data_IF_169112230617
#
_entry.id   IF_169112230617
#
_cell.length_a   1.000
_cell.length_b   1.000
_cell.length_c   1.000
_cell.angle_alpha   90.00
_cell.angle_beta   90.00
_cell.angle_gamma   90.00
#
_symmetry.space_group_name_H-M   'P 1'
#
loop_
_entity.id
_entity.type
_entity.pdbx_description
1 polymer ?
#
# COMPACT_ATOMS: atom_id res chain seq x y z
N UNK A 1 14.27 4.14 -20.42
CA UNK A 1 13.54 2.81 -20.54
C UNK A 1 12.27 2.81 -20.24
N UNK A 2 10.96 3.19 -20.95
CA UNK A 2 9.65 3.16 -20.13
C UNK A 2 9.11 1.68 -18.76
N UNK A 3 9.30 2.45 -18.14
CA UNK A 3 9.40 1.62 -16.68
C UNK A 3 7.86 0.89 -16.86
N UNK A 4 7.08 1.02 -17.55
CA UNK A 4 5.54 0.38 -17.61
C UNK A 4 5.56 -0.59 -18.86
N UNK A 5 6.68 -0.85 -19.40
CA UNK A 5 6.51 -1.61 -20.35
C UNK A 5 6.12 -3.14 -20.33
N UNK A 6 6.56 -3.59 -18.78
CA UNK A 6 6.70 -4.74 -18.74
C UNK A 6 5.39 -5.47 -17.33
N UNK A 7 4.48 -4.71 -16.73
CA UNK A 7 3.66 -4.63 -15.96
C UNK A 7 2.12 -5.03 -16.76
N UNK A 8 1.96 -6.43 -16.30
CA UNK A 8 -0.05 -6.89 -16.53
C UNK A 8 -1.03 -5.93 -15.99
N UNK A 9 -0.62 -5.19 -15.49
CA UNK A 9 -1.54 -4.28 -14.67
C UNK A 9 -2.37 -3.05 -15.10
N UNK A 10 -1.00 -2.50 -16.11
CA UNK A 10 -0.52 -1.26 -16.74
C UNK A 10 -1.76 -1.34 -18.30
N UNK A 11 -2.37 -0.16 -18.53
CA UNK A 11 -3.15 -0.31 -19.79
C UNK A 11 -3.51 1.39 -19.63
N UNK A 12 -3.07 2.29 -20.77
CA UNK A 12 -3.69 3.60 -20.95
C UNK A 12 -5.19 3.89 -21.51
N UNK A 13 -5.69 4.78 -21.29
CA UNK A 13 -6.93 4.61 -21.37
C UNK A 13 -6.97 5.88 -22.50
N UNK A 14 -7.70 5.58 -23.92
CA UNK A 14 -8.08 6.92 -24.67
C UNK A 14 -8.52 7.83 -23.83
N UNK A 15 -8.16 9.26 -24.61
CA UNK A 15 -8.54 10.52 -23.78
C UNK A 15 -10.36 10.49 -23.60
N UNK A 16 -10.95 9.93 -24.76
CA UNK A 16 -12.67 10.11 -25.05
C UNK A 16 -12.84 9.14 -23.50
N UNK A 17 -12.63 7.90 -23.19
CA UNK A 17 -13.08 7.49 -21.78
C UNK A 17 -12.42 8.26 -20.48
N UNK A 18 -11.65 8.77 -20.62
CA UNK A 18 -11.03 9.87 -19.30
C UNK A 18 -12.16 11.01 -19.56
N UNK A 19 -12.37 11.85 -20.89
CA UNK A 19 -13.62 12.94 -20.59
C UNK A 19 -14.88 12.24 -19.96
N UNK A 20 -15.76 10.66 -20.35
CA UNK A 20 -16.50 10.22 -19.84
C UNK A 20 -16.97 9.64 -18.07
N UNK A 21 -15.46 9.30 -17.94
CA UNK A 21 -15.30 9.78 -16.42
C UNK A 21 -15.64 11.01 -15.32
N UNK A 22 -14.68 12.17 -16.15
CA UNK A 22 -15.05 13.27 -15.72
C UNK A 22 -16.40 13.75 -15.49
N UNK A 23 -17.04 13.53 -16.83
CA UNK A 23 -18.49 14.04 -17.15
C UNK A 23 -19.59 13.26 -15.94
N UNK A 24 -19.04 11.99 -16.08
CA UNK A 24 -19.77 11.10 -14.93
C UNK A 24 -19.55 11.79 -13.40
N UNK A 25 -18.66 11.45 -13.16
CA UNK A 25 -18.20 11.70 -11.70
C UNK A 25 -18.45 12.84 -10.73
N UNK A 26 -17.68 14.05 -11.55
CA UNK A 26 -17.92 15.63 -11.25
C UNK A 26 -18.86 16.59 -12.53
N UNK A 27 -19.30 16.39 -13.07
CA UNK A 27 -20.30 16.96 -14.35
C UNK A 27 -19.80 17.12 -15.18
N UNK A 28 -18.29 16.89 -15.35
CA UNK A 28 -17.11 18.18 -16.28
C UNK A 28 -17.55 17.78 -17.39
N UNK A 29 -18.05 18.75 -18.43
CA UNK A 29 -18.25 18.55 -19.70
C UNK A 29 -17.25 19.05 -20.87
N UNK A 30 -15.79 19.43 -20.11
CA UNK A 30 -14.76 19.63 -20.95
C UNK A 30 -14.20 19.30 -20.33
N UNK A 31 -12.96 18.04 -20.87
CA UNK A 31 -11.70 17.61 -20.57
C UNK A 31 -10.58 18.30 -21.57
N UNK A 32 -9.53 19.35 -21.03
CA UNK A 32 -8.70 19.67 -22.13
C UNK A 32 -7.64 18.92 -22.85
N UNK A 33 -7.07 18.18 -21.68
CA UNK A 33 -5.64 17.49 -21.43
C UNK A 33 -5.54 15.88 -20.43
N UNK A 34 -5.45 15.39 -20.43
CA UNK A 34 -4.73 13.88 -20.12
C UNK A 34 -3.57 13.70 -20.01
N UNK A 35 -2.36 13.58 -19.21
CA UNK A 35 -1.12 13.70 -19.53
C UNK A 35 -0.87 12.67 -18.61
N UNK A 36 -0.40 11.59 -18.90
CA UNK A 36 0.07 10.33 -18.51
C UNK A 36 1.11 10.47 -17.08
N UNK A 37 1.01 10.15 -16.35
CA UNK A 37 2.31 10.21 -14.79
C UNK A 37 2.84 9.25 -14.72
N UNK A 38 3.97 9.62 -14.95
CA UNK A 38 5.57 8.27 -14.54
C UNK A 38 5.55 8.07 -12.77
N UNK A 39 5.51 6.33 -13.22
CA UNK A 39 6.31 5.78 -11.69
C UNK A 39 4.81 4.71 -11.17
N UNK A 40 3.91 4.89 -11.33
CA UNK A 40 2.70 3.69 -11.26
C UNK A 40 2.85 2.31 -12.19
N UNK A 41 3.48 1.29 -11.78
CA UNK A 41 3.44 0.27 -11.79
C UNK A 41 1.91 -0.73 -11.76
N UNK A 42 1.35 -0.40 -10.49
CA UNK A 42 0.15 -1.25 -10.17
C UNK A 42 -1.53 -0.14 -10.75
N UNK A 43 -0.98 1.24 -10.89
CA UNK A 43 -2.39 2.00 -11.28
C UNK A 43 -1.52 2.74 -12.65
N UNK A 44 -2.90 3.43 -13.35
CA UNK A 44 -2.37 3.94 -14.28
C UNK A 44 -3.01 5.47 -14.25
N UNK A 45 -2.23 6.56 -13.75
CA UNK A 45 -2.09 7.83 -13.43
C UNK A 45 -2.42 8.65 -14.72
N UNK A 46 -3.08 9.53 -14.17
CA UNK A 46 -3.35 11.06 -15.10
C UNK A 46 -3.35 12.18 -14.12
N UNK A 47 -2.54 12.86 -14.97
CA UNK A 47 -3.10 14.52 -14.55
C UNK A 47 -3.76 14.96 -15.54
N UNK A 48 -5.25 15.41 -15.35
CA UNK A 48 -6.28 15.57 -16.35
C UNK A 48 -6.20 17.66 -15.99
N UNK A 49 -6.32 18.02 -16.84
CA UNK A 49 -6.86 19.36 -16.60
C UNK A 49 -8.46 19.39 -17.20
N UNK A 50 -9.74 20.28 -16.65
CA UNK A 50 -10.78 20.05 -16.87
C UNK A 50 -11.57 21.71 -16.65
N UNK A 51 -12.58 21.83 -16.74
CA UNK A 51 -13.25 22.19 -16.55
C UNK A 51 -12.90 23.80 -17.07
N UNK A 52 -13.83 24.50 -17.60
CA UNK A 52 -13.73 25.90 -17.99
C UNK A 52 -12.87 27.34 -17.30
N UNK A 53 -12.66 26.51 -15.98
CA UNK A 53 -11.34 27.65 -15.24
C UNK A 53 -9.88 26.61 -15.08
N UNK A 54 -10.09 25.60 -15.66
CA UNK A 54 -8.47 24.93 -15.87
C UNK A 54 -7.86 24.58 -14.48
N UNK A 55 -8.82 23.54 -13.80
CA UNK A 55 -8.78 23.10 -12.79
C UNK A 55 -8.20 21.74 -13.37
N UNK A 56 -6.99 20.96 -12.42
CA UNK A 56 -6.22 20.27 -12.60
C UNK A 56 -6.53 19.03 -11.55
N UNK A 57 -6.65 18.00 -11.52
CA UNK A 57 -6.99 16.90 -10.83
C UNK A 57 -6.11 15.91 -11.22
N UNK A 58 -5.87 14.57 -10.30
CA UNK A 58 -5.23 13.64 -10.49
C UNK A 58 -6.19 12.34 -10.86
N UNK A 59 -6.12 11.63 -12.03
CA UNK A 59 -6.72 10.56 -11.81
C UNK A 59 -5.62 9.55 -11.76
N UNK A 60 -6.41 8.51 -10.92
CA UNK A 60 -5.78 7.01 -10.83
C UNK A 60 -6.93 5.98 -11.17
N UNK A 61 -6.45 5.05 -12.22
CA UNK A 61 -6.99 3.85 -12.92
C UNK A 61 -6.93 2.89 -12.67
N UNK A 62 -7.47 1.90 -11.40
CA UNK A 62 -7.11 0.34 -11.00
C UNK A 62 -6.21 -0.27 -12.07
N UNK A 63 -6.41 -1.67 -12.04
CA UNK A 63 -5.59 -2.50 -12.74
C UNK A 63 -6.46 -3.50 -13.37
N UNK A 64 -6.10 -3.65 -14.85
CA UNK A 64 -6.68 -4.41 -15.52
C UNK A 64 -6.48 -5.88 -15.45
N UNK A 65 -5.88 -6.60 -15.06
CA UNK A 65 -5.44 -7.95 -15.35
C UNK A 65 -5.82 -8.61 -14.08
N UNK A 66 -7.24 -8.35 -13.44
CA UNK A 66 -7.61 -8.29 -11.87
C UNK A 66 -7.64 -9.47 -11.41
N UNK A 67 -7.33 -10.71 -12.46
CA UNK A 67 -7.47 -12.15 -11.39
C UNK A 67 -5.87 -11.88 -10.92
N UNK A 68 -4.89 -11.56 -11.39
CA UNK A 68 -3.57 -11.09 -11.10
C UNK A 68 -3.53 -10.20 -9.60
N UNK A 69 -4.06 -9.67 -9.29
CA UNK A 69 -3.88 -8.64 -8.14
C UNK A 69 -4.06 -9.77 -6.91
N UNK A 70 -3.72 -9.19 -5.55
CA UNK A 70 -3.84 -9.77 -4.40
C UNK A 70 -5.44 -9.80 -3.88
N UNK A 71 -5.95 -10.69 -3.25
CA UNK A 71 -7.40 -9.99 -2.81
C UNK A 71 -7.59 -9.28 -1.98
N UNK A 72 -6.54 -8.81 -0.89
CA UNK A 72 -6.48 -7.66 -0.10
C UNK A 72 -6.81 -6.16 -1.32
N UNK A 73 -5.65 -6.78 -2.36
CA UNK A 73 -5.63 -5.81 -3.65
C UNK A 73 -7.14 -5.33 -4.29
N UNK A 74 -8.07 -6.04 -4.20
CA UNK A 74 -9.19 -5.70 -4.62
C UNK A 74 -9.89 -4.50 -3.90
N UNK A 75 -10.82 -3.55 -4.77
CA UNK A 75 -11.56 -2.69 -4.06
C UNK A 75 -10.08 -1.47 -3.41
N UNK A 76 -9.30 -1.33 -3.29
CA UNK A 76 -8.06 -0.34 -3.26
C UNK A 76 -8.45 1.17 -3.29
N UNK A 77 -9.37 1.70 -4.06
CA UNK A 77 -10.15 2.50 -4.18
C UNK A 77 -10.85 3.07 -3.10
N UNK A 78 -11.58 2.21 -2.52
CA UNK A 78 -12.66 2.47 -1.16
C UNK A 78 -11.79 2.32 -0.29
N UNK A 79 -10.92 1.74 0.26
CA UNK A 79 -9.80 1.84 1.15
C UNK A 79 -9.15 2.67 1.20
N UNK A 80 -8.85 3.46 0.66
CA UNK A 80 -8.01 4.44 -0.11
C UNK A 80 -8.98 6.00 0.41
N UNK A 81 -10.11 5.58 -0.31
CA UNK A 81 -11.15 6.96 0.38
C UNK A 81 -11.21 7.21 1.61
N UNK A 82 -11.45 5.48 2.36
CA UNK A 82 -11.50 5.92 3.27
C UNK A 82 -10.83 6.43 4.41
N UNK A 83 -8.96 5.95 3.90
CA UNK A 83 -8.48 6.23 4.67
C UNK A 83 -7.81 7.88 4.49
N UNK A 84 -8.11 8.35 3.60
CA UNK A 84 -8.02 9.69 3.34
C UNK A 84 -9.29 10.62 4.58
N UNK A 85 -10.43 9.80 4.72
CA UNK A 85 -11.72 10.90 5.26
C UNK A 85 -11.19 10.73 6.54
N UNK A 86 -10.24 9.27 7.42
CA UNK A 86 -9.60 9.48 8.70
C UNK A 86 -8.76 10.29 8.84
N UNK A 87 -7.77 10.25 7.85
CA UNK A 87 -6.27 10.92 7.68
C UNK A 87 -7.00 12.56 7.85
N UNK A 88 -7.61 13.20 7.13
CA UNK A 88 -8.26 14.49 7.10
C UNK A 88 -9.07 14.68 8.62
N UNK A 89 -9.89 13.77 9.22
CA UNK A 89 -9.91 14.21 10.43
C UNK A 89 -9.44 14.46 11.74
N UNK A 90 -8.29 13.04 11.66
CA UNK A 90 -6.69 13.14 12.66
C UNK A 90 -6.21 14.29 12.17
N UNK A 91 -6.14 15.07 11.19
CA UNK A 91 -5.37 16.15 10.98
C UNK A 91 -3.88 15.74 9.92
N UNK A 92 -3.65 14.84 9.44
CA UNK A 92 -2.60 13.85 8.77
C UNK A 92 -3.18 14.27 7.11
N UNK A 93 -2.28 15.15 6.43
CA UNK A 93 -2.03 15.90 5.36
C UNK A 93 -2.41 14.92 4.14
N UNK A 94 -3.30 14.77 3.35
CA UNK A 94 -3.90 13.59 2.94
C UNK A 94 -4.66 14.57 1.24
N UNK A 95 -4.36 13.90 0.37
CA UNK A 95 -4.73 14.37 -0.90
C UNK A 95 -6.82 14.53 -0.92
N UNK A 96 -7.24 15.53 -1.72
CA UNK A 96 -8.99 15.75 -1.06
C UNK A 96 -9.21 14.82 -2.62
N UNK A 97 -9.96 14.17 -2.02
CA UNK A 97 -10.81 13.32 -2.96
C UNK A 97 -12.08 14.10 -3.63
N UNK A 98 -12.15 13.62 -4.98
CA UNK A 98 -12.89 14.69 -5.59
C UNK A 98 -14.33 13.73 -6.30
N UNK A 99 -13.58 12.41 -6.51
CA UNK A 99 -14.65 11.15 -7.07
C UNK A 99 -13.88 10.12 -6.34
N UNK A 100 -15.06 8.73 -6.51
CA UNK A 100 -14.29 7.52 -6.86
C UNK A 100 -15.22 6.49 -7.51
N UNK A 101 -14.94 5.54 -7.81
CA UNK A 101 -16.27 4.34 -8.16
C UNK A 101 -15.45 2.99 -8.31
N UNK A 102 -16.11 1.99 -7.72
CA UNK A 102 -15.61 0.79 -8.25
C UNK A 102 -16.47 -0.05 -8.61
N UNK A 103 -17.84 0.63 -9.01
CA UNK A 103 -18.84 -0.40 -9.47
C UNK A 103 -18.76 -0.60 -11.48
N UNK A 104 -17.57 0.15 -12.05
CA UNK A 104 -17.08 0.11 -13.09
C UNK A 104 -18.37 0.28 -13.91
N UNK A 105 -19.29 1.21 -13.71
CA UNK A 105 -19.73 1.62 -14.57
C UNK A 105 -19.61 2.51 -15.54
N UNK A 106 -18.81 3.18 -15.54
CA UNK A 106 -18.17 4.23 -16.16
C UNK A 106 -17.04 4.06 -17.30
N UNK A 107 -16.25 3.05 -16.92
CA UNK A 107 -15.16 2.16 -17.28
C UNK A 107 -15.10 0.77 -16.22
N UNK A 108 -14.19 -0.01 -17.36
CA UNK A 108 -14.33 -1.49 -16.74
C UNK A 108 -13.20 -1.36 -15.93
N UNK A 109 -12.91 -0.60 -15.41
CA UNK A 109 -11.75 -0.14 -13.82
C UNK A 109 -12.09 0.60 -12.81
N UNK A 110 -11.47 0.15 -11.54
CA UNK A 110 -11.88 1.00 -10.21
C UNK A 110 -11.24 2.35 -10.77
N UNK A 111 -12.06 3.26 -10.47
CA UNK A 111 -11.16 4.77 -10.33
C UNK A 111 -11.47 5.87 -9.24
N UNK A 112 -10.19 6.31 -8.97
CA UNK A 112 -10.14 7.76 -8.06
C UNK A 112 -9.80 8.55 -8.94
N UNK A 113 -10.37 10.21 -7.91
CA UNK A 113 -10.11 11.38 -8.80
C UNK A 113 -9.95 12.51 -7.58
N UNK A 114 -8.38 12.84 -7.42
CA UNK A 114 -8.35 13.85 -5.96
C UNK A 114 -7.55 14.98 -7.22
N UNK A 115 -8.15 16.08 -6.28
CA UNK A 115 -7.40 17.59 -6.37
C UNK A 115 -5.79 17.09 -6.87
N UNK A 116 -5.30 17.96 -7.71
CA UNK A 116 -3.76 18.11 -7.78
C UNK A 116 -3.02 18.93 -6.95
N UNK A 117 -2.17 18.27 -6.05
CA UNK A 117 -1.14 19.49 -5.23
C UNK A 117 -0.01 19.54 -6.18
N UNK A 118 0.34 20.61 -6.34
CA UNK A 118 1.75 21.22 -6.76
C UNK A 118 2.57 20.76 -6.09
N UNK A 119 3.53 19.75 -6.24
CA UNK A 119 4.23 18.86 -5.36
C UNK A 119 5.96 18.79 -6.01
N UNK A 120 6.39 18.65 -5.32
CA UNK A 120 7.32 17.22 -5.43
C UNK A 120 7.66 15.61 -4.65
N UNK A 121 7.35 14.68 -4.87
CA UNK A 121 7.66 13.78 -4.18
C UNK A 121 9.40 13.68 -3.01
N UNK A 122 9.00 13.70 -1.88
CA UNK A 122 10.45 13.46 -0.87
C UNK A 122 11.59 12.74 -1.30
N UNK A 123 11.38 11.80 -2.11
CA UNK A 123 12.23 10.58 -2.67
C UNK A 123 13.54 11.11 -3.76
N UNK A 124 12.87 12.36 -4.64
CA UNK A 124 13.03 13.39 -5.79
C UNK A 124 13.46 14.64 -5.31
N UNK A 125 12.75 15.14 -3.90
CA UNK A 125 13.64 16.66 -3.38
C UNK A 125 14.74 16.33 -3.08
N UNK A 126 16.07 17.63 -3.20
CA UNK A 126 17.04 17.92 -2.81
C UNK A 126 16.96 18.70 -1.90
N UNK A 127 17.26 18.43 -0.70
CA UNK A 127 17.16 18.71 0.95
C UNK A 127 18.47 18.56 1.37
N UNK A 128 18.82 19.24 2.47
CA UNK A 128 19.49 18.71 3.55
C UNK A 128 19.14 17.05 4.38
N UNK A 129 20.23 16.92 5.39
CA UNK A 129 19.86 15.28 6.05
C UNK A 129 19.81 15.79 7.26
N UNK A 130 19.75 17.14 7.65
CA UNK A 130 18.82 17.55 8.89
C UNK A 130 17.38 17.57 8.31
N UNK A 131 16.92 18.48 7.36
CA UNK A 131 15.53 18.52 7.04
C UNK A 131 14.89 17.11 6.58
N UNK A 132 15.51 16.49 6.02
CA UNK A 132 15.06 14.79 6.00
C UNK A 132 15.10 14.54 7.40
N UNK A 133 15.49 14.22 8.05
CA UNK A 133 15.19 13.66 9.74
C UNK A 133 14.02 14.63 10.04
N UNK A 134 14.10 16.26 9.94
CA UNK A 134 12.97 16.61 10.34
C UNK A 134 11.50 15.74 10.06
N UNK A 135 11.36 16.07 8.29
CA UNK A 135 10.64 15.50 7.85
C UNK A 135 9.96 13.88 8.62
N UNK A 136 11.51 12.97 8.53
CA UNK A 136 10.82 11.46 9.12
C UNK A 136 10.43 11.55 10.45
N UNK A 137 10.54 12.55 11.17
CA UNK A 137 10.15 12.96 12.48
C UNK A 137 9.15 13.10 12.75
N UNK A 138 8.24 14.36 11.51
CA UNK A 138 6.86 14.88 11.54
C UNK A 138 6.30 13.51 11.12
N UNK A 139 6.95 12.63 10.16
CA UNK A 139 6.02 11.29 9.54
C UNK A 139 5.67 10.22 10.58
N UNK A 140 6.49 9.64 11.67
CA UNK A 140 6.39 9.28 13.17
C UNK A 140 5.60 9.92 13.92
N UNK A 141 5.03 11.16 13.49
CA UNK A 141 4.01 11.31 14.48
C UNK A 141 2.84 11.43 13.93
N UNK A 142 3.06 11.31 12.32
CA UNK A 142 1.71 11.37 11.83
C UNK A 142 1.12 9.40 11.86
N UNK A 143 1.54 8.88 12.03
CA UNK A 143 1.93 6.62 12.28
C UNK A 143 1.13 7.05 13.59
N UNK A 144 1.63 8.03 14.99
CA UNK A 144 1.59 7.55 15.78
C UNK A 144 0.16 8.03 16.11
N UNK A 145 -0.24 9.30 15.47
CA UNK A 145 -1.79 10.00 15.92
C UNK A 145 -2.64 8.37 14.72
N UNK A 146 -2.59 8.13 13.62
CA UNK A 146 -3.13 7.00 12.51
C UNK A 146 -3.10 5.70 13.87
N UNK A 147 -2.05 5.15 14.41
CA UNK A 147 -2.29 4.21 14.98
C UNK A 147 -3.02 4.20 16.21
N UNK A 148 -3.60 5.53 16.87
CA UNK A 148 -4.34 5.97 17.98
C UNK A 148 -6.15 5.38 17.56
N UNK A 149 -6.33 5.33 15.89
CA UNK A 149 -7.56 4.88 15.20
C UNK A 149 -7.60 3.15 15.39
N UNK A 150 -8.61 3.17 16.31
CA UNK A 150 -8.91 1.35 16.35
C UNK A 150 -9.91 1.38 15.66
N UNK A 151 -10.16 -0.30 15.46
CA UNK A 151 -11.18 -0.84 14.52
C UNK A 151 -12.15 -1.85 15.92
N UNK A 152 -13.34 -2.31 15.02
CA UNK A 152 -13.86 -3.18 15.59
C UNK A 152 -13.44 -4.95 15.13
N UNK A 153 -12.87 -4.91 14.46
CA UNK A 153 -11.99 -5.76 13.39
C UNK A 153 -10.97 -6.19 13.19
N UNK A 154 -10.06 -7.17 12.55
CA UNK A 154 -9.09 -7.38 12.18
C UNK A 154 -9.12 -7.32 11.01
N UNK A 155 -8.30 -6.76 9.93
CA UNK A 155 -7.80 -7.06 8.49
C UNK A 155 -7.95 -5.61 7.25
N UNK A 156 -7.62 -6.18 6.27
CA UNK A 156 -7.12 -4.93 5.44
C UNK A 156 -8.47 -4.24 5.31
N UNK A 157 -8.51 -3.00 5.00
CA UNK A 157 -9.47 -2.00 4.95
C UNK A 157 -10.57 -2.07 3.61
N UNK A 158 -9.84 -2.49 2.81
CA UNK A 158 -10.49 -3.40 0.92
C UNK A 158 -11.45 -4.28 1.90
N UNK A 159 -10.71 -5.22 2.47
CA UNK A 159 -11.63 -6.41 2.84
C UNK A 159 -12.39 -6.39 3.82
N UNK A 160 -12.54 -5.29 5.02
CA UNK A 160 -13.59 -4.69 6.00
C UNK A 160 -14.40 -4.38 5.53
N UNK A 161 -14.73 -3.41 4.30
CA UNK A 161 -15.45 -2.71 3.45
C UNK A 161 -16.33 -3.77 2.85
N UNK A 162 -15.96 -4.86 2.24
CA UNK A 162 -16.91 -5.80 1.56
C UNK A 162 -17.49 -6.85 2.61
N UNK A 163 -17.16 -6.39 3.80
CA UNK A 163 -17.87 -7.07 4.96
C UNK A 163 -17.42 -8.56 5.47
N UNK A 164 -15.92 -8.38 5.34
CA UNK A 164 -14.84 -9.59 5.35
C UNK A 164 -14.29 -9.21 6.84
N UNK A 165 -14.30 -9.41 7.87
CA UNK A 165 -14.21 -9.74 9.13
C UNK A 165 -13.33 -10.45 9.95
N UNK A 166 -12.41 -9.72 10.69
CA UNK A 166 -11.57 -11.05 11.66
C UNK A 166 -11.60 -10.75 13.03
N UNK A 167 -11.93 -11.77 13.93
CA UNK A 167 -12.15 -11.46 15.28
C UNK A 167 -10.52 -11.21 16.21
N UNK A 168 -10.19 -12.06 15.10
CA UNK A 168 -8.36 -12.62 15.77
C UNK A 168 -7.84 -11.84 15.18
N UNK A 169 -5.92 -11.13 15.41
CA UNK A 169 -5.25 -10.75 14.22
C UNK A 169 -3.96 -12.15 13.56
N UNK A 170 -4.40 -13.56 13.93
CA UNK A 170 -4.21 -14.59 13.02
C UNK A 170 -4.97 -15.10 12.74
N UNK A 171 -5.91 -14.91 12.09
CA UNK A 171 -7.34 -15.28 11.77
C UNK A 171 -7.10 -14.00 9.99
N UNK A 172 -6.80 -13.25 10.37
CA UNK A 172 -6.81 -11.93 9.79
C UNK A 172 -5.59 -12.10 8.57
N UNK A 173 -4.67 -12.06 9.34
CA UNK A 173 -2.96 -11.97 9.16
C UNK A 173 -2.54 -13.44 7.76
N UNK A 174 -3.18 -14.45 8.63
CA UNK A 174 -2.57 -15.59 8.38
C UNK A 174 -3.44 -16.34 6.93
N UNK A 175 -4.88 -15.31 6.90
CA UNK A 175 -5.77 -15.56 5.79
C UNK A 175 -5.11 -14.90 4.31
N UNK A 176 -4.45 -14.30 4.79
CA UNK A 176 -3.57 -13.40 3.33
C UNK A 176 -2.18 -13.84 3.01
N UNK A 177 -1.92 -14.27 4.32
CA UNK A 177 -0.21 -15.05 3.78
C UNK A 177 -0.91 -16.38 3.37
N UNK A 178 -1.87 -17.03 3.81
CA UNK A 178 -2.60 -18.11 2.74
C UNK A 178 -2.81 -17.48 1.16
N UNK A 179 -3.33 -16.69 1.12
CA UNK A 179 -3.71 -16.87 -0.54
C UNK A 179 -2.59 -15.77 -1.40
N UNK A 180 -1.54 -15.09 -0.68
CA UNK A 180 0.01 -15.13 -1.10
C UNK A 180 0.59 -16.46 -1.51
N UNK A 181 0.83 -17.33 -0.60
CA UNK A 181 1.23 -18.43 -0.71
C UNK A 181 0.52 -19.11 -2.18
N UNK A 182 -0.53 -19.41 -1.80
CA UNK A 182 -1.62 -19.92 -2.78
C UNK A 182 -1.19 -19.28 -3.86
N UNK A 183 -1.21 -18.52 -4.25
CA UNK A 183 -1.08 -17.68 -5.60
C UNK A 183 0.21 -17.65 -6.40
N UNK A 184 1.56 -17.92 -5.00
CA UNK A 184 2.52 -18.48 -5.46
C UNK A 184 2.59 -19.41 -6.25
N UNK A 185 2.36 -20.38 -5.54
CA UNK A 185 2.67 -21.82 -5.93
C UNK A 185 1.13 -21.93 -7.27
N UNK A 186 -0.05 -21.50 -7.20
CA UNK A 186 -0.52 -21.35 -8.79
C UNK A 186 0.33 -20.73 -9.98
N UNK A 187 0.98 -20.03 -9.70
CA UNK A 187 1.59 -19.23 -10.43
C UNK A 187 2.89 -19.39 -10.93
N UNK A 188 3.06 -20.73 -10.02
CA UNK A 188 4.73 -21.88 -10.22
C UNK A 188 5.63 -21.12 -9.43
N UNK A 189 5.57 -19.99 -8.69
CA UNK A 189 6.51 -19.55 -7.99
C UNK A 189 6.90 -20.66 -7.08
N UNK A 190 6.24 -21.34 -6.03
CA UNK A 190 6.40 -22.20 -5.21
C UNK A 190 5.63 -24.00 -5.77
N UNK A 191 6.56 -24.82 -5.09
CA UNK A 191 6.36 -26.10 -5.07
C UNK A 191 5.10 -26.49 -4.10
N UNK A 192 4.42 -27.55 -4.20
CA UNK A 192 3.84 -28.00 -3.25
C UNK A 192 4.39 -28.35 -1.58
N UNK A 193 5.35 -28.44 -1.64
CA UNK A 193 6.44 -28.24 -0.86
C UNK A 193 6.89 -27.40 0.12
N UNK A 194 7.21 -26.55 -0.61
CA UNK A 194 7.85 -25.03 -0.20
C UNK A 194 6.67 -24.28 0.35
N UNK A 195 5.38 -24.35 0.06
CA UNK A 195 4.35 -23.72 -0.06
C UNK A 195 4.01 -24.10 1.12
N UNK A 196 3.70 -25.47 1.94
CA UNK A 196 3.86 -26.11 2.98
C UNK A 196 4.46 -25.92 3.92
N UNK A 197 5.95 -25.78 3.42
CA UNK A 197 7.14 -25.10 4.29
C UNK A 197 6.92 -23.51 4.92
N UNK A 198 6.40 -22.94 3.92
CA UNK A 198 6.14 -21.50 4.29
C UNK A 198 5.29 -21.24 5.26
N UNK A 199 4.07 -21.65 4.94
CA UNK A 199 3.10 -22.04 5.68
C UNK A 199 3.26 -22.36 6.98
N UNK A 200 4.04 -23.06 7.51
CA UNK A 200 4.13 -23.92 8.68
C UNK A 200 4.54 -23.06 9.66
N UNK A 201 5.80 -22.07 9.81
CA UNK A 201 5.95 -21.21 10.79
C UNK A 201 4.67 -20.22 11.23
N UNK A 202 4.28 -19.56 10.01
CA UNK A 202 3.12 -19.11 10.56
C UNK A 202 1.65 -19.26 10.97
N UNK A 203 1.31 -20.54 10.91
CA UNK A 203 0.48 -21.48 11.14
C UNK A 203 0.78 -22.25 12.85
N UNK A 204 1.73 -22.14 12.96
CA UNK A 204 2.34 -22.41 14.71
C UNK A 204 2.51 -20.86 15.40
N UNK A 205 2.44 -20.12 14.91
CA UNK A 205 2.15 -18.72 15.28
C UNK A 205 1.25 -18.17 16.18
N UNK A 206 0.16 -18.72 15.37
CA UNK A 206 -1.12 -18.48 15.95
C UNK A 206 -1.56 -17.73 17.00
N UNK A 207 -1.41 -18.25 18.09
CA UNK A 207 -1.44 -17.90 19.91
C UNK A 207 -0.48 -16.87 20.06
N UNK A 208 0.94 -16.66 19.42
CA UNK A 208 1.49 -15.70 19.39
C UNK A 208 0.90 -14.19 18.59
N UNK A 209 0.26 -14.51 17.35
CA UNK A 209 -0.20 -13.45 16.87
C UNK A 209 -1.44 -12.93 17.59
N UNK A 210 -2.29 -13.61 18.23
CA UNK A 210 -3.13 -13.27 19.04
C UNK A 210 -2.84 -12.65 20.43
N UNK A 211 -2.24 -12.62 20.65
CA UNK A 211 -1.55 -11.94 21.96
C UNK A 211 -2.34 -10.25 21.67
N UNK A 212 -2.06 -9.83 20.30
CA UNK A 212 -2.26 -8.66 19.50
C UNK A 212 -3.84 -8.67 19.79
N UNK A 213 -4.43 -7.86 20.60
CA UNK A 213 -5.87 -7.69 20.73
C UNK A 213 -6.41 -6.24 20.79
N UNK A 214 -5.95 -5.39 20.34
CA UNK A 214 -6.50 -4.14 19.68
C UNK A 214 -6.00 -3.61 18.50
N UNK A 215 -7.01 -3.96 16.92
CA UNK A 215 -6.72 -3.54 15.64
C UNK A 215 -6.67 -2.47 15.82
N UNK A 216 -5.33 -1.66 15.39
CA UNK A 216 -4.67 -0.48 15.05
C UNK A 216 -5.10 -0.51 13.34
N UNK A 217 -5.40 0.77 13.30
CA UNK A 217 -5.25 1.45 11.84
C UNK A 217 -3.55 1.84 11.48
N UNK A 218 -3.20 0.74 10.46
CA UNK A 218 -2.21 1.16 9.78
C UNK A 218 -2.27 1.39 8.26
N UNK A 219 -0.75 2.11 8.11
CA UNK A 219 -0.71 2.99 6.38
C UNK A 219 -0.15 1.58 5.49
N UNK A 220 1.06 1.06 6.35
CA UNK A 220 1.78 -0.25 5.57
C UNK A 220 2.43 0.37 4.03
N UNK A 221 2.50 1.61 3.59
CA UNK A 221 3.30 2.02 2.72
C UNK A 221 3.93 3.44 2.81
N UNK A 222 4.01 4.07 3.63
CA UNK A 222 4.37 5.60 4.15
C UNK A 222 6.30 4.91 3.65
N UNK A 223 6.38 5.25 2.87
CA UNK A 223 7.78 5.41 2.15
C UNK A 223 8.15 6.93 1.42
N UNK A 224 9.16 7.44 1.13
CA UNK A 224 9.60 8.97 0.72
C UNK A 224 8.79 9.42 -0.79
N UNK A 225 8.79 8.12 -1.61
CA UNK A 225 7.86 8.26 -2.92
C UNK A 225 6.54 8.25 -2.72
N UNK A 226 5.42 8.32 -1.32
CA UNK A 226 4.47 8.38 -0.78
C UNK A 226 4.18 9.65 -0.88
N UNK A 227 5.12 10.64 -0.14
CA UNK A 227 5.66 11.63 0.42
C UNK A 227 5.78 12.64 -0.49
N UNK A 228 4.13 13.71 -0.85
CA UNK A 228 4.46 15.22 -1.64
C UNK A 228 4.76 16.28 -0.92
N UNK A 229 6.01 17.28 -1.21
CA UNK A 229 6.31 18.02 -0.67
C UNK A 229 6.13 19.54 -1.30
N UNK A 230 5.95 20.44 -0.93
CA UNK A 230 6.02 21.56 -1.50
C UNK A 230 7.29 22.22 -2.16
N UNK A 231 7.64 22.58 -3.28
CA UNK A 231 9.04 22.43 -3.79
C UNK A 231 9.60 24.09 -3.28
N UNK A 232 8.44 24.71 -2.63
CA UNK A 232 9.62 26.19 -1.88
C UNK A 232 10.81 25.69 -0.97
N UNK A 233 9.29 25.30 0.37
CA UNK A 233 9.22 25.14 1.98
C UNK A 233 9.75 23.75 2.14
N UNK A 234 9.52 23.00 1.33
CA UNK A 234 9.86 21.04 2.05
C UNK A 234 8.87 20.99 2.54
N UNK A 235 7.65 21.93 2.99
CA UNK A 235 6.59 20.93 3.63
C UNK A 235 5.98 19.87 3.31
N UNK A 236 5.52 19.23 4.30
CA UNK A 236 4.68 17.58 4.20
C UNK A 236 3.23 18.57 3.35
N UNK A 237 2.87 18.44 2.00
CA UNK A 237 1.32 18.84 1.62
C UNK A 237 0.60 18.02 1.61
N UNK A 238 0.88 16.15 1.56
CA UNK A 238 0.10 14.95 1.13
C UNK A 238 1.02 13.91 1.68
N UNK A 239 0.43 12.97 2.40
CA UNK A 239 0.47 11.28 2.43
C UNK A 239 -0.27 10.77 1.40
N UNK A 240 0.14 10.03 0.98
CA UNK A 240 -0.63 9.33 -0.42
C UNK A 240 -0.49 7.85 -0.37
N UNK A 241 -1.06 7.18 -1.22
CA UNK A 241 -0.84 5.79 -1.64
C UNK A 241 -1.33 4.68 -0.39
N UNK A 242 -2.39 5.44 0.36
CA UNK A 242 -2.97 4.74 1.42
C UNK A 242 -3.67 3.00 1.46
N UNK A 243 -3.75 2.87 0.30
CA UNK A 243 -4.64 1.95 -0.24
C UNK A 243 -4.89 0.14 0.35
N UNK A 244 -2.87 -0.08 1.06
CA UNK A 244 -2.83 -1.04 2.08
C UNK A 244 -3.17 -0.94 3.03
N UNK A 245 -4.17 0.10 3.66
CA UNK A 245 -4.90 0.10 4.83
C UNK A 245 -5.30 -1.13 5.54
N UNK A 246 -4.89 -1.26 6.86
CA UNK A 246 -5.15 -2.71 7.65
C UNK A 246 -5.32 -2.42 9.23
N UNK A 247 -6.79 -2.92 9.51
CA UNK A 247 -6.56 -2.93 11.19
C UNK A 247 -6.00 -4.07 11.48
N UNK A 248 -4.84 -3.66 12.17
CA UNK A 248 -3.73 -4.53 12.45
C UNK A 248 -2.87 -4.58 14.13
N UNK A 249 -1.57 -5.13 14.07
CA UNK A 249 -0.67 -4.75 14.73
C UNK A 249 0.26 -3.58 14.65
N UNK A 250 0.36 -2.35 15.00
CA UNK A 250 1.89 -2.03 15.02
C UNK A 250 3.23 -2.32 14.38
N UNK A 251 3.64 -3.21 14.84
CA UNK A 251 4.50 -3.76 14.77
C UNK A 251 4.90 -4.39 13.11
N UNK A 252 3.70 -4.47 12.69
CA UNK A 252 3.43 -5.00 11.13
C UNK A 252 4.13 -3.74 9.92
N UNK A 253 3.71 -2.38 10.59
CA UNK A 253 4.00 -1.12 9.69
C UNK A 253 5.28 -1.32 9.63
N UNK A 254 6.00 -1.41 11.23
CA UNK A 254 7.57 -1.31 11.12
C UNK A 254 7.94 -2.23 10.92
N UNK A 255 7.89 -3.72 10.19
CA UNK A 255 8.53 -4.53 9.52
C UNK A 255 8.93 -4.25 8.25
N UNK A 256 8.07 -3.22 7.66
CA UNK A 256 8.78 -2.70 6.23
C UNK A 256 9.94 -2.26 6.29
N UNK A 257 10.12 -2.74 5.32
CA UNK A 257 11.92 -2.48 5.02
C UNK A 257 12.38 -0.90 4.85
N UNK A 258 11.76 0.02 4.40
CA UNK A 258 11.67 1.51 4.58
C UNK A 258 11.60 2.11 6.00
N UNK A 259 10.85 1.52 6.97
CA UNK A 259 10.72 1.65 8.25
C UNK A 259 11.57 1.72 8.87
N UNK A 260 13.04 2.03 8.59
CA UNK A 260 14.20 1.69 9.82
C UNK A 260 14.65 3.02 9.64
N UNK A 261 14.17 4.26 9.32
CA UNK A 261 14.75 5.51 9.84
C UNK A 261 14.91 5.83 11.30
N UNK A 262 16.15 6.12 12.28
CA UNK A 262 16.06 6.21 13.48
C UNK A 262 14.68 7.72 13.28
N UNK A 263 14.68 8.35 12.90
CA UNK A 263 13.89 9.97 13.20
C UNK A 263 12.38 9.57 13.00
N UNK A 264 12.25 8.78 11.86
CA UNK A 264 10.65 8.20 11.68
C UNK A 264 10.14 7.67 13.28
N UNK A 265 11.52 6.81 14.06
CA UNK A 265 10.78 5.72 15.11
C UNK A 265 10.87 6.71 16.56
N UNK A 266 12.01 7.68 16.31
CA UNK A 266 11.70 9.03 16.93
C UNK A 266 10.43 9.47 17.64
N UNK A 267 9.97 9.85 16.67
CA UNK A 267 9.04 10.66 15.97
C UNK A 267 7.77 10.27 16.37
N UNK A 268 7.19 8.26 16.18
CA UNK A 268 6.40 7.81 16.35
C UNK A 268 6.53 7.35 18.08
N UNK A 269 7.48 7.54 18.60
CA UNK A 269 7.79 7.24 20.21
C UNK A 269 7.52 5.61 19.69
N UNK A 270 8.26 5.21 18.60
CA UNK A 270 8.43 3.49 19.22
C UNK A 270 9.31 3.00 19.80
N UNK A 271 9.00 2.07 21.11
CA UNK A 271 9.81 1.38 21.99
C UNK A 271 11.48 0.73 20.88
N UNK A 272 11.94 0.73 21.85
CA UNK A 272 12.92 -0.34 21.24
C UNK A 272 13.04 -1.95 21.73
N UNK A 273 12.82 -2.58 20.79
CA UNK A 273 12.51 -4.39 20.94
C UNK A 273 13.70 -4.74 21.46
N UNK A 274 13.87 -5.17 22.64
CA UNK A 274 14.87 -5.64 23.72
C UNK A 274 15.32 -7.09 22.81
N UNK A 275 16.32 -7.03 23.01
CA UNK A 275 16.88 -8.46 22.33
C UNK A 275 16.37 -9.92 23.20
N UNK A 276 15.72 -9.71 24.35
CA UNK A 276 15.40 -10.61 25.37
C UNK A 276 13.62 -11.06 24.80
N UNK A 277 12.94 -9.88 23.84
CA UNK A 277 11.79 -9.76 23.71
C UNK A 277 11.56 -10.96 22.42
N UNK A 278 11.66 -12.36 23.13
CA UNK A 278 11.52 -12.95 21.83
C UNK A 278 9.95 -13.42 20.79
N UNK A 279 9.11 -12.98 21.97
CA UNK A 279 7.85 -13.06 21.08
C UNK A 279 7.61 -12.00 20.07
N UNK A 280 8.08 -10.76 20.50
CA UNK A 280 7.93 -9.63 19.51
C UNK A 280 8.72 -9.80 18.50
N UNK A 281 9.78 -10.29 18.58
CA UNK A 281 11.34 -10.27 17.54
C UNK A 281 10.35 -11.17 16.36
N UNK A 282 9.93 -12.58 16.65
CA UNK A 282 9.31 -13.24 16.31
C UNK A 282 8.37 -12.86 15.49
N UNK A 283 7.27 -11.96 15.80
CA UNK A 283 5.92 -11.88 15.56
C UNK A 283 6.70 -10.55 14.18
N UNK A 284 7.20 -9.58 14.34
CA UNK A 284 8.54 -8.88 13.57
C UNK A 284 8.76 -9.97 12.16
N UNK A 285 9.43 -11.45 12.84
CA UNK A 285 10.03 -11.96 11.65
C UNK A 285 9.19 -12.46 10.75
N UNK A 286 8.15 -12.98 11.69
CA UNK A 286 6.97 -13.13 10.30
C UNK A 286 6.65 -11.96 9.60
N UNK A 287 5.87 -10.62 10.21
CA UNK A 287 5.56 -9.90 9.45
C UNK A 287 6.85 -9.09 8.09
N UNK A 288 8.18 -9.70 8.46
CA UNK A 288 8.91 -9.36 7.02
C UNK A 288 8.69 -10.34 6.16
N UNK A 289 8.75 -11.47 6.80
CA UNK A 289 8.49 -12.96 5.68
C UNK A 289 7.27 -12.34 4.90
N UNK A 290 6.13 -11.83 5.72
CA UNK A 290 5.02 -11.18 4.69
C UNK A 290 5.48 -10.69 3.61
N UNK A 291 5.71 -9.04 3.81
CA UNK A 291 6.28 -8.34 3.31
C UNK A 291 7.35 -9.12 1.74
N UNK A 292 8.25 -9.99 2.07
CA UNK A 292 9.20 -10.87 1.51
C UNK A 292 8.15 -11.71 0.46
N UNK A 293 7.43 -12.50 1.22
CA UNK A 293 6.68 -13.39 0.35
C UNK A 293 5.50 -12.56 -0.96
N UNK A 294 5.07 -11.35 -0.30
CA UNK A 294 4.24 -10.89 -0.86
C UNK A 294 5.02 -9.85 -2.61
N UNK A 295 6.07 -9.36 -2.27
CA UNK A 295 7.19 -9.02 -3.06
C UNK A 295 7.21 -10.07 -4.47
N UNK A 296 7.79 -11.10 -3.95
CA UNK A 296 7.83 -12.26 -4.85
C UNK A 296 6.51 -12.91 -5.42
N UNK A 297 5.38 -12.38 -5.19
CA UNK A 297 4.12 -12.52 -6.03
C UNK A 297 4.17 -11.53 -6.88
N UNK A 298 4.27 -10.57 -6.18
CA UNK A 298 4.21 -8.96 -7.45
C UNK A 298 5.32 -9.03 -8.14
N UNK A 299 6.53 -9.54 -8.35
CA UNK A 299 7.80 -9.92 -9.28
C UNK A 299 6.96 -10.91 -10.72
N UNK A 300 6.49 -11.77 -10.03
CA UNK A 300 6.31 -13.31 -10.15
C UNK A 300 4.27 -12.85 -11.50
N UNK A 301 3.50 -12.44 -10.41
CA UNK A 301 2.18 -12.94 -10.66
C UNK A 301 1.83 -11.12 -11.46
N UNK A 302 2.48 -9.94 -11.22
CA UNK A 302 1.93 -8.42 -11.22
C UNK A 302 2.61 -7.75 -12.21
N UNK A 303 4.10 -7.56 -11.97
CA UNK A 303 4.93 -7.05 -12.78
C UNK A 303 5.53 -7.65 -14.16
N UNK A 304 5.53 -8.99 -14.03
CA UNK A 304 6.22 -9.80 -14.85
C UNK A 304 7.99 -9.49 -14.97
N UNK A 305 8.54 -9.41 -13.16
CA UNK A 305 10.04 -9.12 -13.46
C UNK A 305 10.54 -10.60 -12.18
N UNK A 306 10.55 -10.69 -13.15
CA UNK A 306 12.04 -12.59 -12.82
C UNK A 306 12.53 -12.55 -12.13
N UNK A 307 13.34 -11.24 -12.18
CA UNK A 307 14.71 -11.01 -11.30
C UNK A 307 13.80 -10.52 -9.79
N UNK A 308 13.00 -9.83 -9.86
CA UNK A 308 12.72 -9.37 -8.06
C UNK A 308 11.95 -11.03 -7.71
N UNK A 309 10.92 -11.84 -8.40
CA UNK A 309 10.67 -12.70 -8.14
C UNK A 309 11.91 -13.72 -7.69
N UNK A 310 12.72 -14.19 -8.20
CA UNK A 310 13.86 -14.55 -8.11
C UNK A 310 14.75 -14.74 -6.09
N UNK A 311 15.09 -13.28 -6.27
CA UNK A 311 15.76 -12.62 -5.40
C UNK A 311 14.97 -12.73 -4.01
N UNK A 312 13.24 -12.51 -4.44
CA UNK A 312 12.34 -12.18 -2.77
C UNK A 312 12.25 -14.01 -2.59
N UNK A 313 12.13 -14.72 -3.74
CA UNK A 313 11.93 -16.27 -3.09
C UNK A 313 12.90 -16.94 -2.39
N UNK A 314 14.68 -16.40 -2.93
CA UNK A 314 15.49 -16.68 -2.04
C UNK A 314 15.66 -16.45 -0.64
N UNK A 315 15.23 -15.19 -0.61
CA UNK A 315 15.13 -13.87 1.00
C UNK A 315 14.22 -14.80 1.56
N UNK A 316 12.70 -15.21 1.49
CA UNK A 316 11.98 -15.68 1.84
C UNK A 316 12.22 -17.04 2.60
N UNK A 317 12.93 -18.25 1.70
CA UNK A 317 13.08 -19.15 1.91
C UNK A 317 14.13 -19.70 3.09
N UNK A 318 15.27 -18.57 3.16
CA UNK A 318 16.15 -18.32 3.81
C UNK A 318 15.82 -17.50 5.11
N UNK A 319 14.91 -16.35 5.35
CA UNK A 319 14.29 -15.89 6.48
C UNK A 319 13.47 -16.88 6.92
N UNK A 320 12.70 -17.65 6.68
CA UNK A 320 12.16 -19.10 7.14
C UNK A 320 12.86 -20.23 7.67
N UNK A 321 14.35 -20.58 7.33
CA UNK A 321 15.26 -21.36 7.61
C UNK A 321 14.75 -22.35 6.63
N UNK A 322 14.31 -22.09 5.68
CA UNK A 322 13.59 -23.75 4.62
C UNK A 322 14.44 -24.26 3.78
N UNK A 323 15.14 -25.03 3.69
CA UNK A 323 16.47 -25.81 2.89
C UNK A 323 17.63 -25.77 3.65
N UNK A 324 17.83 -25.10 4.72
CA UNK A 324 19.43 -25.63 5.74
C UNK A 324 19.29 -27.05 6.18
N UNK A 325 18.21 -27.85 5.90
CA UNK A 325 18.33 -29.83 6.40
C UNK A 325 19.44 -30.27 5.52
#
# INVERSE_FOLDING_TARGET
MDVNSGSWLFREEPLEVIKNIFRRALGAETVREARLLDGGLFNTTYLVTYGAGEERAVLRLGPVERHRIMGFEQNLMAAEAYLYAVCRDIGIPCPEVLAWDTSRTAVDRDFMITRYIPSVAMVNAEMTEERRHDLCFQLGAYLRRLHQVTGESFGFVSRVLEGRHFDTWSGAFLFEVEDIVGRLEAFGGLTAGEAGAVLAPFRRSRELLDQVRTPHLLHLDIWAGNVLLDRETLEILAVIDSDRAVFGDPDFEFAAPWMEDPALRRGYGFPEIRPDDRERLERRRLYRAFYVALDAYVGLGEYNNQALYRDKKEELLELLDIGKM
#
